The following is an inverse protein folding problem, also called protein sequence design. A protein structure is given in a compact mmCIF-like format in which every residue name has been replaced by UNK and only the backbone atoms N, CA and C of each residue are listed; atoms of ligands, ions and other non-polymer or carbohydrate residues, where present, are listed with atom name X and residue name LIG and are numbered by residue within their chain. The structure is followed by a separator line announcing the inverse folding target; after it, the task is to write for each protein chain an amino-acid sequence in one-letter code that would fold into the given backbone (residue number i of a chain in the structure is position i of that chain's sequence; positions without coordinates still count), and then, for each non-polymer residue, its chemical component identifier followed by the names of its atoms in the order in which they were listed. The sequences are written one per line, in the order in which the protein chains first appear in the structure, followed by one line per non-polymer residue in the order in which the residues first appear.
data_IF_934628853153
#
_entry.id   IF_934628853153
#
_cell.length_a   1.000
_cell.length_b   1.000
_cell.length_c   1.000
_cell.angle_alpha   90.00
_cell.angle_beta   90.00
_cell.angle_gamma   90.00
#
_symmetry.space_group_name_H-M   'P 1'
#
loop_
_entity.id
_entity.type
_entity.pdbx_description
1 polymer ?
#
# COMPACT_ATOMS: atom_id res chain seq x y z
N UNK A 1 -43.65 6.94 20.48
CA UNK A 1 -43.58 5.77 19.92
C UNK A 1 -42.99 6.09 18.97
N UNK A 2 -42.98 6.70 17.84
CA UNK A 2 -42.12 7.13 16.81
C UNK A 2 -40.33 7.43 17.09
N UNK A 3 -40.41 7.96 18.08
CA UNK A 3 -38.57 7.63 18.71
C UNK A 3 -38.12 6.85 19.01
N UNK A 4 -39.13 6.17 20.41
CA UNK A 4 -38.49 4.58 20.51
C UNK A 4 -38.30 3.83 19.73
N UNK A 5 -39.61 4.00 18.21
CA UNK A 5 -39.36 2.95 17.26
C UNK A 5 -37.58 3.29 16.37
N UNK A 6 -37.56 4.72 16.22
CA UNK A 6 -36.47 4.94 16.06
C UNK A 6 -34.88 4.52 16.18
N UNK A 7 -34.73 4.67 17.77
CA UNK A 7 -33.53 4.07 18.66
C UNK A 7 -33.26 2.69 18.96
N UNK A 8 -34.73 2.11 18.70
CA UNK A 8 -34.51 0.54 18.31
C UNK A 8 -33.89 0.30 16.76
N UNK A 9 -33.98 0.69 15.93
CA UNK A 9 -33.87 0.80 14.39
C UNK A 9 -32.20 1.29 14.44
N UNK A 10 -32.38 2.04 15.06
CA UNK A 10 -30.19 2.31 15.24
C UNK A 10 -29.83 1.28 16.15
N UNK A 11 -30.41 0.97 16.97
CA UNK A 11 -29.51 -0.23 17.80
C UNK A 11 -29.52 -1.05 17.07
N UNK A 12 -30.69 -2.26 16.67
CA UNK A 12 -30.23 -3.10 15.82
C UNK A 12 -29.12 -3.01 14.63
N UNK A 13 -29.33 -2.02 14.02
CA UNK A 13 -28.31 -1.50 12.59
C UNK A 13 -26.90 -1.63 13.10
N UNK A 14 -26.81 -0.81 15.17
CA UNK A 14 -25.43 -1.11 15.84
C UNK A 14 -24.89 -2.65 15.77
N UNK A 15 -26.34 -3.46 16.50
CA UNK A 15 -25.45 -4.44 16.75
C UNK A 15 -25.89 -5.86 15.51
N UNK A 16 -26.19 -5.74 14.54
CA UNK A 16 -25.92 -6.02 13.35
C UNK A 16 -24.48 -5.73 12.78
N UNK A 17 -24.16 -4.24 12.86
CA UNK A 17 -22.50 -4.05 12.24
C UNK A 17 -21.74 -4.65 13.10
N UNK A 18 -21.97 -4.82 14.59
CA UNK A 18 -20.99 -4.95 15.64
C UNK A 18 -20.53 -6.26 15.82
N UNK A 19 -21.62 -6.89 15.08
CA UNK A 19 -21.49 -8.23 14.29
C UNK A 19 -21.05 -8.47 13.43
N UNK A 20 -21.24 -8.23 12.55
CA UNK A 20 -21.07 -8.77 10.83
C UNK A 20 -19.16 -8.39 11.30
N UNK A 21 -18.70 -7.03 12.23
CA UNK A 21 -17.09 -6.84 12.25
C UNK A 21 -16.13 -7.80 13.63
N UNK A 22 -17.16 -8.46 14.49
CA UNK A 22 -16.62 -9.73 15.13
C UNK A 22 -16.42 -11.04 14.00
N UNK A 23 -17.45 -11.33 13.23
CA UNK A 23 -17.07 -12.41 12.28
C UNK A 23 -15.83 -11.99 11.78
N UNK A 24 -15.79 -10.89 11.19
CA UNK A 24 -14.49 -10.50 10.21
C UNK A 24 -13.48 -10.89 11.53
N UNK A 25 -13.35 -10.27 12.40
CA UNK A 25 -11.95 -10.44 13.29
C UNK A 25 -11.30 -11.79 13.49
N UNK A 26 -12.72 -12.76 14.10
CA UNK A 26 -12.78 -14.07 14.24
C UNK A 26 -11.88 -14.66 13.11
N UNK A 27 -12.80 -14.89 11.55
CA UNK A 27 -11.91 -15.07 10.46
C UNK A 27 -10.56 -14.65 10.38
N UNK A 28 -9.82 -13.42 10.95
CA UNK A 28 -8.38 -13.38 11.18
C UNK A 28 -8.14 -13.95 12.35
N UNK A 29 -8.25 -14.08 13.35
CA UNK A 29 -7.71 -14.95 14.64
C UNK A 29 -7.57 -15.74 14.40
N UNK A 30 -8.95 -17.11 13.88
CA UNK A 30 -8.63 -17.97 13.34
C UNK A 30 -7.46 -18.50 12.15
N UNK A 31 -7.10 -17.51 11.89
CA UNK A 31 -5.97 -18.30 10.75
C UNK A 31 -4.56 -18.33 11.55
N UNK A 32 -3.78 -19.20 11.28
CA UNK A 32 -2.52 -19.66 11.77
C UNK A 32 -1.76 -18.65 12.11
N UNK A 33 -0.95 -18.51 12.76
CA UNK A 33 0.58 -17.70 12.97
C UNK A 33 1.42 -17.70 11.94
N UNK A 34 1.46 -16.27 11.17
CA UNK A 34 2.59 -16.13 10.01
C UNK A 34 3.81 -16.73 10.20
N UNK A 35 3.90 -17.99 9.97
CA UNK A 35 5.08 -18.39 9.86
C UNK A 35 5.65 -18.58 8.30
N UNK A 36 4.53 -18.65 7.29
CA UNK A 36 5.18 -18.46 5.95
C UNK A 36 4.23 -17.47 4.99
N UNK A 37 4.65 -16.94 4.17
CA UNK A 37 4.73 -15.86 3.38
C UNK A 37 3.10 -15.83 2.35
N UNK A 38 2.21 -17.50 2.23
CA UNK A 38 0.82 -17.47 2.18
C UNK A 38 -0.01 -16.72 3.26
N UNK A 39 -0.03 -17.39 4.35
CA UNK A 39 -0.92 -17.35 5.45
C UNK A 39 -0.27 -15.67 6.09
N UNK A 40 0.61 -15.37 5.40
CA UNK A 40 0.89 -13.74 5.89
C UNK A 40 0.27 -13.02 4.83
N UNK A 41 0.25 -13.13 3.82
CA UNK A 41 -0.58 -12.56 2.63
C UNK A 41 -2.37 -12.90 3.02
N UNK A 42 -2.85 -14.00 3.23
CA UNK A 42 -4.09 -13.68 3.85
C UNK A 42 -4.44 -12.79 4.82
N UNK A 43 -3.58 -12.49 6.35
CA UNK A 43 -3.62 -11.54 6.91
C UNK A 43 -3.42 -10.08 6.51
N UNK A 44 -2.49 -9.85 5.53
CA UNK A 44 -2.64 -8.74 4.64
C UNK A 44 -3.53 -8.19 4.02
N UNK A 45 -4.28 -9.27 3.74
CA UNK A 45 -5.46 -9.00 2.35
C UNK A 45 -6.26 -8.40 3.80
N UNK A 46 -7.01 -9.17 4.23
CA UNK A 46 -7.64 -8.72 5.31
C UNK A 46 -7.39 -7.33 5.88
N UNK A 47 -6.28 -7.27 6.62
CA UNK A 47 -6.07 -6.11 7.20
C UNK A 47 -5.62 -4.74 6.58
N UNK A 48 -5.11 -4.67 5.00
CA UNK A 48 -4.86 -3.91 4.42
C UNK A 48 -5.71 -3.84 3.35
N UNK A 49 -6.33 -4.72 3.10
CA UNK A 49 -7.35 -4.89 1.55
C UNK A 49 -8.79 -5.10 2.16
N UNK A 50 -9.14 -5.11 3.27
CA UNK A 50 -10.44 -5.25 3.86
C UNK A 50 -10.82 -3.66 5.05
N UNK A 51 -9.62 -4.67 6.15
CA UNK A 51 -10.47 -3.35 7.80
C UNK A 51 -10.03 -1.89 7.63
N UNK A 52 -8.32 -1.87 7.17
CA UNK A 52 -7.76 -0.58 6.87
C UNK A 52 -7.49 0.11 6.02
N UNK A 53 -8.33 -0.58 4.58
CA UNK A 53 -7.95 0.52 3.18
C UNK A 53 -7.53 1.26 3.23
N UNK A 54 -8.35 2.64 3.86
CA UNK A 54 -8.36 3.80 4.07
C UNK A 54 -6.71 4.16 4.92
N UNK A 55 -6.34 3.93 5.93
CA UNK A 55 -5.25 3.92 7.16
C UNK A 55 -4.05 3.39 6.40
N UNK A 56 -4.27 2.13 5.97
CA UNK A 56 -3.28 1.83 5.51
C UNK A 56 -2.39 2.72 3.74
N UNK A 57 -3.35 2.78 3.36
CA UNK A 57 -2.72 4.06 1.95
C UNK A 57 -2.63 5.32 3.03
N UNK A 58 -2.85 6.28 4.22
CA UNK A 58 -2.17 7.03 4.35
C UNK A 58 -1.34 6.68 5.08
N UNK A 59 -0.47 5.87 5.57
CA UNK A 59 0.83 5.18 6.09
C UNK A 59 1.38 4.83 4.90
N UNK A 60 1.54 4.61 4.14
CA UNK A 60 2.41 4.14 2.36
C UNK A 60 2.52 5.39 1.96
N UNK A 61 1.41 6.72 2.31
CA UNK A 61 2.04 7.97 1.56
C UNK A 61 2.99 8.63 2.64
N UNK A 62 2.53 8.20 3.69
CA UNK A 62 3.62 8.80 4.96
C UNK A 62 4.95 8.10 4.38
N UNK A 63 4.76 7.07 4.35
CA UNK A 63 5.99 6.61 4.01
C UNK A 63 6.94 7.22 3.18
N UNK A 64 6.27 7.25 1.89
CA UNK A 64 6.81 8.23 0.57
C UNK A 64 7.47 9.38 1.32
N UNK A 65 6.80 10.14 2.18
CA UNK A 65 6.98 11.87 2.58
C UNK A 65 8.48 10.98 3.23
N UNK A 66 8.58 10.37 4.42
CA UNK A 66 9.82 10.08 4.62
C UNK A 66 11.06 9.37 4.41
N UNK A 67 10.45 8.99 2.83
CA UNK A 67 11.72 8.43 1.68
C UNK A 67 12.54 9.91 1.26
N UNK A 68 11.49 10.88 1.16
CA UNK A 68 11.94 11.96 0.87
C UNK A 68 13.00 12.99 1.46
N UNK A 69 12.73 12.21 2.70
CA UNK A 69 13.72 13.12 3.51
C UNK A 69 14.87 12.48 3.60
N UNK A 70 15.24 11.49 3.27
CA UNK A 70 16.62 11.18 3.31
C UNK A 70 17.55 11.63 1.45
N UNK A 71 18.50 12.54 1.69
CA UNK A 71 19.05 13.36 0.79
C UNK A 71 19.41 12.40 -0.66
N UNK A 72 19.99 11.21 -0.09
CA UNK A 72 20.25 11.11 -1.57
C UNK A 72 18.82 9.99 -1.95
N UNK A 73 18.24 9.85 -1.39
CA UNK A 73 16.38 9.41 -2.09
C UNK A 73 16.53 10.43 -3.15
N UNK A 74 15.61 11.43 -2.67
CA UNK A 74 15.83 13.31 -3.85
C UNK A 74 16.44 12.52 -4.50
N UNK A 75 17.93 13.21 -4.52
CA UNK A 75 18.67 13.12 -5.65
C UNK A 75 18.36 12.36 -6.51
N UNK A 76 18.13 10.52 -6.05
CA UNK A 76 18.39 9.64 -7.61
C UNK A 76 16.95 9.87 -7.67
N UNK A 77 15.72 10.45 -7.45
CA UNK A 77 14.41 10.65 -7.96
C UNK A 77 14.78 11.78 -9.15
N UNK A 78 15.71 12.96 -8.58
CA UNK A 78 15.63 13.92 -9.78
C UNK A 78 16.59 13.95 -10.96
N UNK A 79 17.23 12.46 -10.28
CA UNK A 79 17.99 12.12 -11.46
C UNK A 79 17.63 11.43 -12.47
N UNK A 80 16.46 10.41 -12.33
CA UNK A 80 15.53 9.93 -13.27
C UNK A 80 15.33 10.90 -14.33
N UNK A 81 15.66 10.39 -15.31
CA UNK A 81 15.52 11.62 -16.48
C UNK A 81 14.46 10.74 -16.94
N UNK A 82 13.43 11.71 -17.50
CA UNK A 82 11.99 11.78 -17.96
C UNK A 82 12.49 12.61 -19.37
N UNK A 83 11.37 12.25 -20.41
CA UNK A 83 11.24 13.04 -21.70
C UNK A 83 11.48 14.21 -21.49
N UNK A 84 10.98 14.70 -20.12
CA UNK A 84 11.83 16.50 -20.11
C UNK A 84 12.19 16.01 -18.62
N UNK A 85 13.18 17.01 -18.41
CA UNK A 85 13.77 16.94 -16.94
C UNK A 85 12.79 17.56 -15.71
N UNK A 86 11.68 18.32 -16.55
CA UNK A 86 10.84 19.31 -15.45
C UNK A 86 9.43 17.97 -14.84
N UNK A 87 9.77 16.67 -15.61
CA UNK A 87 8.29 16.23 -16.02
C UNK A 87 7.66 15.39 -14.57
N UNK A 88 9.11 14.52 -13.79
CA UNK A 88 8.60 13.77 -13.12
C UNK A 88 8.37 14.76 -11.94
N UNK A 89 8.37 16.26 -11.91
CA UNK A 89 8.38 17.33 -11.35
C UNK A 89 6.60 18.05 -11.48
N UNK A 90 6.22 17.60 -12.64
CA UNK A 90 5.19 17.86 -13.29
C UNK A 90 4.44 16.53 -13.19
N UNK A 91 4.90 15.39 -13.05
CA UNK A 91 3.43 14.47 -12.98
C UNK A 91 3.90 13.57 -11.72
N UNK A 92 4.54 14.04 -10.68
CA UNK A 92 4.72 13.73 -9.17
C UNK A 92 3.64 12.29 -8.64
N UNK A 93 2.38 12.94 -8.79
CA UNK A 93 0.63 12.02 -8.87
C UNK A 93 1.05 10.54 -9.92
N UNK A 94 0.76 10.91 -10.92
CA UNK A 94 1.32 9.41 -11.68
C UNK A 94 2.85 8.49 -11.76
N UNK A 95 3.64 9.15 -11.06
CA UNK A 95 5.15 8.55 -10.25
C UNK A 95 4.35 7.58 -9.07
N UNK A 96 4.04 8.15 -8.15
CA UNK A 96 3.03 7.92 -7.65
C UNK A 96 1.81 7.14 -7.51
N UNK A 97 1.33 6.83 -8.47
CA UNK A 97 0.23 5.99 -8.87
C UNK A 97 1.12 4.83 -9.43
N UNK A 98 2.43 4.74 -10.10
CA UNK A 98 2.74 3.60 -10.39
C UNK A 98 3.73 2.84 -9.35
N UNK A 99 4.16 4.20 -8.64
CA UNK A 99 4.67 2.75 -7.41
C UNK A 99 4.24 2.82 -6.72
N UNK A 100 2.91 2.98 -6.36
CA UNK A 100 1.59 2.19 -5.57
C UNK A 100 1.18 0.73 -6.44
N UNK A 101 1.27 1.03 -7.83
CA UNK A 101 1.22 0.06 -8.58
C UNK A 101 1.96 -1.43 -8.32
N UNK A 102 3.27 -1.32 -8.35
CA UNK A 102 4.70 -2.14 -8.17
C UNK A 102 4.13 -2.56 -6.82
N UNK A 103 3.66 -1.93 -5.21
CA UNK A 103 3.75 -2.30 -4.27
C UNK A 103 2.23 -3.13 -4.16
N UNK A 104 0.96 -2.90 -4.97
CA UNK A 104 -0.02 -3.69 -5.02
C UNK A 104 0.18 -5.03 -5.83
N UNK A 105 0.94 -4.96 -6.97
CA UNK A 105 1.30 -6.24 -7.53
C UNK A 105 1.80 -7.42 -6.56
N UNK A 106 2.88 -6.48 -5.64
CA UNK A 106 3.54 -7.39 -4.82
C UNK A 106 2.86 -7.85 -3.65
N UNK A 107 1.98 -7.06 -3.30
CA UNK A 107 0.53 -7.47 -1.99
C UNK A 107 -0.60 -8.23 -1.92
N UNK A 108 -0.82 -7.91 -3.50
CA UNK A 108 -2.14 -8.03 -3.56
C UNK A 108 -2.47 -9.68 -3.26
N UNK A 109 -1.52 -10.07 -4.74
CA UNK A 109 -1.23 -12.03 -4.61
C UNK A 109 -0.37 -12.27 -3.65
N UNK A 110 -0.60 -13.85 -3.74
CA UNK A 110 0.35 -14.71 -3.23
C UNK A 110 1.78 -14.47 -3.47
N UNK A 111 3.42 -14.83 -2.88
CA UNK A 111 4.30 -14.33 -3.49
C UNK A 111 4.95 -15.32 -4.75
N UNK A 112 4.29 -16.64 -4.74
CA UNK A 112 4.47 -17.37 -5.97
C UNK A 112 3.86 -17.02 -6.92
N UNK A 113 2.72 -16.26 -7.29
CA UNK A 113 2.74 -15.67 -8.50
C UNK A 113 3.90 -15.39 -9.31
N UNK A 114 3.36 -16.06 -10.85
CA UNK A 114 4.38 -15.47 -11.70
C UNK A 114 4.85 -14.14 -11.77
N UNK A 115 3.22 -13.24 -11.58
CA UNK A 115 3.39 -11.85 -11.96
C UNK A 115 4.35 -11.38 -10.55
N UNK A 116 4.40 -11.56 -9.70
CA UNK A 116 4.88 -11.36 -8.46
C UNK A 116 6.55 -11.57 -9.03
N UNK A 117 7.05 -12.98 -9.63
CA UNK A 117 8.06 -12.67 -9.90
C UNK A 117 8.94 -12.07 -10.80
N UNK A 118 8.38 -11.51 -12.02
CA UNK A 118 8.23 -10.62 -12.90
C UNK A 118 8.20 -9.32 -12.26
N UNK A 119 7.48 -8.43 -11.37
CA UNK A 119 7.53 -7.56 -10.97
C UNK A 119 9.35 -7.46 -9.96
N UNK A 120 9.56 -8.47 -9.25
CA UNK A 120 10.42 -8.46 -8.57
C UNK A 120 11.82 -8.56 -9.42
N UNK A 121 11.76 -9.17 -9.90
CA UNK A 121 12.92 -8.62 -11.60
C UNK A 121 12.61 -7.32 -11.88
N UNK A 122 11.96 -6.72 -12.16
CA UNK A 122 11.53 -5.22 -12.10
C UNK A 122 12.67 -4.05 -11.40
N UNK A 123 12.30 -4.81 -9.94
CA UNK A 123 12.69 -3.78 -8.54
C UNK A 123 14.11 -4.18 -8.74
N UNK A 124 14.48 -5.70 -8.76
CA UNK A 124 15.68 -5.77 -9.41
C UNK A 124 16.73 -5.16 -10.10
N UNK A 125 16.38 -4.43 -11.24
CA UNK A 125 16.64 -4.11 -12.33
C UNK A 125 16.70 -2.61 -11.51
N UNK A 126 15.27 -1.82 -11.37
CA UNK A 126 15.71 -0.32 -10.70
C UNK A 126 16.48 -0.49 -9.51
N UNK A 127 16.83 -1.34 -9.01
CA UNK A 127 18.09 -1.42 -7.69
C UNK A 127 19.13 -1.32 -8.30
N UNK A 128 19.46 -1.97 -9.40
CA UNK A 128 20.71 -1.89 -10.14
C UNK A 128 21.17 -0.16 -10.69
N UNK A 129 20.16 0.04 -11.47
CA UNK A 129 20.11 1.46 -11.94
C UNK A 129 20.04 2.84 -11.30
N UNK A 130 19.27 2.64 -9.88
CA UNK A 130 19.00 3.65 -8.93
C UNK A 130 20.26 4.45 -7.96
N UNK A 131 21.68 3.33 -8.25
CA UNK A 131 23.02 3.75 -7.16
C UNK A 131 22.69 3.98 -5.86
N UNK A 132 21.45 3.22 -5.51
CA UNK A 132 21.15 3.60 -3.96
C UNK A 132 21.99 2.47 -2.94
N UNK A 133 22.80 2.52 -1.77
CA UNK A 133 22.93 1.77 -1.45
C UNK A 133 21.98 0.63 -0.64
N UNK A 134 22.16 -0.99 -0.79
CA UNK A 134 21.82 -2.03 -0.01
C UNK A 134 21.30 -1.74 1.15
N UNK A 135 21.75 -0.88 2.19
CA UNK A 135 21.37 -0.04 3.25
C UNK A 135 20.41 0.69 3.09
N UNK A 136 20.32 1.61 2.19
CA UNK A 136 18.89 2.63 1.31
C UNK A 136 17.46 1.33 1.00
N UNK A 137 17.85 0.08 0.67
CA UNK A 137 16.71 -0.69 -0.16
C UNK A 137 16.42 -1.12 1.14
N UNK A 138 17.26 -1.62 1.79
CA UNK A 138 16.63 -2.34 3.51
C UNK A 138 15.91 -1.49 4.29
N UNK A 139 16.14 0.28 4.16
CA UNK A 139 15.14 1.14 5.10
C UNK A 139 13.99 1.12 3.99
N UNK A 140 13.86 1.46 2.86
CA UNK A 140 12.52 1.25 2.28
C UNK A 140 12.03 0.13 2.58
N UNK A 141 12.36 -1.04 2.65
CA UNK A 141 11.17 -2.30 2.87
C UNK A 141 11.00 -1.89 4.10
N UNK A 142 11.56 -1.95 5.09
CA UNK A 142 11.39 -1.61 6.35
C UNK A 142 10.14 -0.49 6.54
N UNK A 143 10.40 0.49 5.95
CA UNK A 143 9.31 1.75 6.19
C UNK A 143 8.27 1.41 5.76
N UNK A 144 8.07 0.54 4.43
CA UNK A 144 7.05 0.06 4.21
C UNK A 144 6.26 -1.32 4.66
N UNK A 145 7.17 -1.88 5.62
CA UNK A 145 6.48 -2.88 6.44
C UNK A 145 5.71 -2.06 7.38
N UNK A 146 6.78 -1.25 8.68
CA UNK A 146 6.40 -0.65 9.51
C UNK A 146 5.32 0.39 9.14
N UNK A 147 5.02 1.48 8.30
CA UNK A 147 4.40 2.69 8.73
C UNK A 147 3.29 2.34 8.13
N UNK A 148 2.38 1.94 7.89
CA UNK A 148 0.66 1.52 7.54
C UNK A 148 0.45 1.33 8.86
N UNK A 149 1.23 0.10 9.68
CA UNK A 149 0.58 0.06 11.19
C UNK A 149 0.72 1.15 11.96
N UNK A 150 1.73 1.94 12.20
CA UNK A 150 1.60 3.27 12.87
C UNK A 150 0.76 3.78 12.36
N UNK A 151 0.20 3.96 11.24
CA UNK A 151 -0.89 4.91 11.21
C UNK A 151 -2.49 4.08 11.57
N UNK A 152 -2.51 3.03 10.80
CA UNK A 152 -3.62 2.01 11.54
C UNK A 152 -3.47 2.10 13.09
N UNK A 153 -2.68 2.33 14.09
CA UNK A 153 -2.65 2.91 15.23
C UNK A 153 -3.22 3.58 15.96
N UNK A 154 -3.09 4.59 14.82
CA UNK A 154 -3.75 5.89 15.38
C UNK A 154 -4.88 6.26 14.96
N UNK A 155 -5.53 5.78 13.56
CA UNK A 155 -7.04 5.66 13.49
C UNK A 155 -7.80 4.64 13.05
N UNK A 156 -7.37 3.56 13.09
CA UNK A 156 -8.13 2.70 12.73
C UNK A 156 -9.20 2.41 14.01
N UNK A 157 -10.40 1.72 13.51
CA UNK A 157 -11.30 1.17 13.96
C UNK A 157 -11.02 0.16 15.62
N UNK A 158 -9.91 -0.69 15.35
CA UNK A 158 -9.43 -1.18 16.17
C UNK A 158 -8.08 -1.46 16.02
N UNK A 159 -7.53 -2.39 17.28
CA UNK A 159 -5.69 -2.04 17.47
C UNK A 159 -5.42 -3.50 16.49
N UNK A 160 -4.21 -3.13 16.09
CA UNK A 160 -3.40 -4.18 15.29
C UNK A 160 -2.87 -4.96 16.65
N UNK A 161 -3.02 -6.23 15.59
CA UNK A 161 -2.07 -7.69 16.69
C UNK A 161 -1.02 -7.53 16.43
N UNK A 162 0.03 -6.71 17.12
CA UNK A 162 1.73 -6.77 17.03
C UNK A 162 2.33 -8.04 16.84
N UNK A 163 1.73 -9.15 17.39
CA UNK A 163 2.64 -10.06 17.57
C UNK A 163 1.42 -11.17 16.48
N UNK A 164 1.15 -10.84 15.66
CA UNK A 164 0.20 -11.54 14.70
C UNK A 164 0.48 -10.62 13.17
N UNK A 165 -0.35 -9.71 13.13
CA UNK A 165 -0.72 -8.60 11.74
C UNK A 165 0.48 -8.11 11.48
N UNK A 166 0.91 -7.56 12.73
CA UNK A 166 2.46 -6.80 12.51
C UNK A 166 3.61 -8.01 11.36
N UNK A 167 3.53 -9.25 12.40
CA UNK A 167 5.03 -10.22 11.79
C UNK A 167 4.58 -10.76 10.50
N UNK A 168 3.16 -10.66 10.05
CA UNK A 168 2.53 -10.90 8.57
C UNK A 168 3.44 -9.57 7.91
N UNK A 169 3.45 -8.34 7.83
CA UNK A 169 3.91 -7.02 7.15
C UNK A 169 5.39 -7.63 7.40
N UNK A 170 6.30 -8.01 8.32
CA UNK A 170 7.75 -8.02 8.45
C UNK A 170 7.94 -9.22 7.71
N UNK A 171 7.11 -10.69 7.44
CA UNK A 171 7.32 -11.27 6.88
C UNK A 171 7.79 -11.04 5.32
N UNK A 172 6.04 -10.48 4.99
CA UNK A 172 5.98 -9.86 3.55
C UNK A 172 6.93 -9.25 3.09
N UNK A 173 7.40 -8.34 3.75
CA UNK A 173 8.76 -7.50 3.62
C UNK A 173 10.21 -8.04 3.42
N UNK A 174 10.25 -8.73 4.20
CA UNK A 174 11.51 -9.51 4.55
C UNK A 174 11.53 -10.31 3.19
N UNK A 175 10.39 -11.56 2.54
CA UNK A 175 10.40 -12.38 1.49
C UNK A 175 10.98 -11.52 0.29
N UNK A 176 10.41 -10.25 -0.30
CA UNK A 176 10.51 -9.50 -1.42
C UNK A 176 12.05 -8.68 -1.08
N UNK A 177 11.84 -8.20 -0.13
CA UNK A 177 13.76 -7.91 0.25
C UNK A 177 14.82 -9.14 0.26
N UNK A 178 14.44 -10.14 0.01
CA UNK A 178 15.70 -11.40 -0.21
C UNK A 178 15.45 -11.63 -1.50
N UNK A 179 14.41 -11.50 -2.06
CA UNK A 179 14.48 -11.77 -2.93
C UNK A 179 14.83 -10.64 -4.51
N UNK A 180 15.04 -9.64 -3.92
CA UNK A 180 15.83 -8.74 -4.74
C UNK A 180 16.96 -8.72 -4.53
N UNK A 181 17.92 -9.85 -3.61
CA UNK A 181 19.08 -10.06 -3.53
C UNK A 181 19.68 -8.69 -2.03
N UNK A 182 18.83 -8.41 -1.12
CA UNK A 182 18.84 -7.51 0.12
C UNK A 182 19.67 -8.58 1.47
N UNK A 183 20.38 -8.36 2.08
CA UNK A 183 20.86 -9.21 3.28
C UNK A 183 20.86 -8.35 4.73
N UNK A 184 20.81 -8.91 5.77
CA UNK A 184 20.91 -8.38 6.56
C UNK A 184 19.50 -7.36 7.29
N UNK A 185 18.37 -7.79 6.68
CA UNK A 185 17.11 -7.68 6.62
C UNK A 185 16.65 -7.67 8.51
N UNK A 186 16.21 -6.83 8.82
CA UNK A 186 15.61 -7.05 10.29
C UNK A 186 14.55 -8.00 10.37
N UNK A 187 14.28 -9.38 11.26
CA UNK A 187 13.74 -9.97 11.31
C UNK A 187 12.28 -9.89 11.97
N UNK A 188 11.76 -8.96 12.86
CA UNK A 188 11.01 -8.85 13.83
C UNK A 188 10.23 -7.05 13.14
N UNK A 189 9.48 -6.57 13.55
CA UNK A 189 8.74 -5.51 13.67
C UNK A 189 9.52 -3.82 14.37
N UNK A 190 9.78 -4.44 15.65
CA UNK A 190 10.78 -3.79 16.48
C UNK A 190 12.13 -3.50 15.69
N UNK A 191 12.71 -4.59 15.45
CA UNK A 191 13.88 -4.52 14.76
C UNK A 191 14.01 -3.62 13.39
N UNK A 192 12.49 -3.86 12.67
CA UNK A 192 12.52 -2.93 11.61
C UNK A 192 12.27 -1.65 11.81
N UNK A 193 11.70 -1.15 12.95
CA UNK A 193 11.18 0.20 13.57
C UNK A 193 12.63 0.95 13.93
N UNK A 194 13.52 0.13 15.02
CA UNK A 194 14.84 0.59 15.49
C UNK A 194 15.96 1.02 13.83
N UNK A 195 15.72 -0.32 13.01
CA UNK A 195 16.73 0.15 12.02
C UNK A 195 15.98 1.63 11.06
N UNK A 196 14.77 1.72 10.63
CA UNK A 196 14.54 3.39 10.21
C UNK A 196 14.60 4.68 11.04
N UNK A 197 14.33 4.00 12.34
CA UNK A 197 14.54 5.27 13.26
C UNK A 197 16.51 5.70 13.11
N UNK A 198 17.51 4.45 13.30
CA UNK A 198 18.46 4.78 13.38
C UNK A 198 19.09 5.45 11.69
N UNK A 199 18.81 4.70 10.63
CA UNK A 199 18.70 5.14 9.59
C UNK A 199 18.26 6.53 9.33
N UNK A 200 16.93 6.91 9.60
CA UNK A 200 16.68 8.13 9.46
C UNK A 200 17.73 9.37 10.09
N UNK A 201 18.32 9.16 11.49
CA UNK A 201 19.29 9.77 12.32
C UNK A 201 20.67 10.39 11.05
N UNK A 202 20.95 9.47 10.76
CA UNK A 202 22.26 8.97 9.78
C UNK A 202 22.26 9.94 8.68
N UNK A 203 21.25 10.00 8.01
CA UNK A 203 21.18 10.04 6.50
C UNK A 203 20.07 11.20 6.21
N UNK A 204 19.43 11.27 7.19
CA UNK A 204 18.07 12.76 6.92
C UNK A 204 18.88 13.84 6.08
N UNK A 205 18.48 14.29 5.30
CA UNK A 205 19.29 15.76 4.88
C UNK A 205 19.01 16.51 3.53
N UNK A 206 18.37 17.69 3.34
CA UNK A 206 18.33 18.44 2.38
C UNK A 206 18.83 18.14 1.02
N UNK A 207 17.95 18.15 0.13
CA UNK A 207 18.43 17.94 -1.20
C UNK A 207 17.73 19.57 -2.26
N UNK A 208 18.15 19.73 -3.02
CA UNK A 208 17.37 21.08 -4.14
C UNK A 208 15.84 20.91 -3.88
N UNK A 209 15.98 19.51 -4.64
CA UNK A 209 14.11 18.91 -4.65
C UNK A 209 13.32 18.60 -3.60
N UNK A 210 14.04 18.54 -2.84
CA UNK A 210 12.85 18.11 -1.72
C UNK A 210 11.49 18.48 -1.16
N UNK A 211 11.50 19.65 -0.96
CA UNK A 211 10.56 20.40 -0.74
C UNK A 211 9.42 20.20 -1.89
N UNK A 212 10.09 20.86 -3.11
CA UNK A 212 8.70 20.34 -4.50
C UNK A 212 8.29 19.62 -4.23
N UNK A 213 8.77 18.38 -4.37
CA UNK A 213 8.88 16.71 -4.01
C UNK A 213 7.50 16.75 -3.54
N UNK A 214 7.97 17.11 -1.90
CA UNK A 214 7.31 17.04 -0.86
C UNK A 214 5.77 17.71 -0.70
N UNK A 215 5.52 18.99 -1.27
CA UNK A 215 4.56 19.56 -1.64
C UNK A 215 3.57 18.49 -2.54
N UNK A 216 4.39 18.44 -4.14
CA UNK A 216 3.19 17.81 -4.85
C UNK A 216 3.12 16.38 -4.30
N UNK A 217 4.07 15.40 -3.49
CA UNK A 217 3.35 14.29 -2.77
C UNK A 217 2.31 14.45 -2.13
N UNK A 218 2.45 15.71 -0.79
CA UNK A 218 1.31 16.08 0.07
C UNK A 218 0.02 16.71 -1.14
N UNK A 219 0.18 17.63 -2.24
CA UNK A 219 -1.13 17.53 -2.93
C UNK A 219 -1.69 16.72 -3.76
N UNK A 220 -1.16 15.58 -4.28
CA UNK A 220 -1.28 14.68 -4.47
C UNK A 220 -2.59 13.46 -3.50
N UNK A 221 -1.64 13.33 -2.25
CA UNK A 221 -1.69 12.28 -1.36
C UNK A 221 -3.10 13.08 -0.73
N UNK A 222 -3.11 14.28 -0.52
CA UNK A 222 -4.66 15.12 -0.45
C UNK A 222 -5.76 15.02 -1.44
N UNK A 223 -5.66 14.55 -2.15
CA UNK A 223 -6.63 14.65 -3.56
C UNK A 223 -6.84 12.75 -2.94
N UNK A 224 -6.12 11.97 -3.01
CA UNK A 224 -6.20 10.65 -2.87
C UNK A 224 -7.30 10.30 -1.38
N UNK A 225 -6.63 11.28 -0.64
CA UNK A 225 -7.74 10.85 0.97
C UNK A 225 -8.99 11.49 0.57
N UNK A 226 -9.39 12.87 -0.15
CA UNK A 226 -10.21 13.58 -0.15
C UNK A 226 -11.11 12.59 -1.00
N UNK A 227 -10.55 11.49 -2.46
CA UNK A 227 -11.85 10.62 -3.16
C UNK A 227 -12.04 9.54 -2.14
N UNK A 228 -11.13 8.85 -1.36
CA UNK A 228 -11.51 7.92 -0.31
C UNK A 228 -12.42 8.17 0.71
N UNK A 229 -12.46 9.17 1.02
CA UNK A 229 -13.59 9.95 1.98
C UNK A 229 -14.29 10.30 1.50
N UNK A 230 -14.86 9.69 0.37
CA UNK A 230 -16.35 10.33 -0.18
C UNK A 230 -16.18 11.69 -0.97
N UNK A 231 -15.11 12.43 -1.53
CA UNK A 231 -15.24 13.65 -1.81
C UNK A 231 -14.82 14.57 -0.90
N UNK A 232 -14.35 14.24 0.16
CA UNK A 232 -14.63 15.26 1.26
C UNK A 232 -13.47 16.17 1.45
N UNK A 233 -13.48 17.54 1.21
CA UNK A 233 -13.13 18.42 0.91
C UNK A 233 -12.46 19.10 2.40
N UNK A 234 -13.05 18.66 3.58
CA UNK A 234 -12.44 18.78 4.69
C UNK A 234 -11.01 17.73 5.01
N UNK A 235 -11.08 16.91 4.51
CA UNK A 235 -9.96 15.70 4.65
C UNK A 235 -9.19 16.21 3.50
N UNK A 236 -9.48 16.77 2.64
CA UNK A 236 -8.42 17.58 1.56
C UNK A 236 -7.81 18.78 2.34
N UNK A 237 -8.31 19.42 3.11
CA UNK A 237 -7.79 20.52 3.35
C UNK A 237 -7.14 20.53 4.91
N UNK A 238 -7.57 19.49 5.44
CA UNK A 238 -6.96 18.74 7.19
C UNK A 238 -5.28 18.08 6.57
N UNK A 239 -5.43 17.68 5.63
CA UNK A 239 -4.21 16.51 5.22
C UNK A 239 -2.88 17.34 5.38
N UNK A 240 -2.56 18.27 4.80
CA UNK A 240 -1.48 19.25 5.28
C UNK A 240 -0.59 19.47 6.46
N UNK A 241 -2.00 19.68 7.16
CA UNK A 241 -1.96 19.73 8.81
C UNK A 241 -1.54 18.38 9.52
N UNK A 242 -2.17 17.31 9.29
CA UNK A 242 -1.93 15.95 9.47
C UNK A 242 -0.19 16.02 8.98
N UNK A 243 -0.25 15.71 7.91
CA UNK A 243 1.25 15.63 7.49
C UNK A 243 2.50 16.14 8.88
N UNK A 244 2.13 17.67 8.93
CA UNK A 244 2.97 18.55 9.73
C UNK A 244 3.00 18.01 11.29
N UNK A 245 1.88 17.83 11.80
CA UNK A 245 1.84 17.32 12.99
C UNK A 245 2.31 15.99 13.47
N UNK A 246 1.95 14.92 12.43
CA UNK A 246 2.71 13.48 12.65
C UNK A 246 4.08 13.59 11.95
N UNK A 247 4.82 14.35 11.38
CA UNK A 247 5.82 14.31 11.26
C UNK A 247 6.86 14.89 12.22
N UNK A 248 8.28 14.11 12.42
CA UNK A 248 9.38 14.48 12.90
C UNK A 248 10.06 15.88 13.17
N UNK A 249 10.68 16.26 13.78
CA UNK A 249 11.13 17.39 13.72
C UNK A 249 12.41 17.33 12.27
N UNK A 250 13.32 16.69 12.87
CA UNK A 250 13.90 16.87 11.60
C UNK A 250 13.38 16.30 10.19
N UNK A 251 12.57 16.00 10.11
CA UNK A 251 11.23 15.73 8.71
C UNK A 251 10.96 16.94 8.50
N UNK A 252 10.19 17.66 9.67
CA UNK A 252 9.41 19.33 9.16
C UNK A 252 10.80 20.05 8.25
N UNK A 253 11.90 19.79 8.86
CA UNK A 253 12.60 20.71 8.71
C UNK A 253 13.46 20.13 7.22
N UNK A 254 13.93 19.23 7.13
CA UNK A 254 14.20 18.70 6.10
C UNK A 254 12.96 18.87 4.74
N UNK A 255 11.69 18.06 4.63
CA UNK A 255 10.79 18.92 3.67
C UNK A 255 10.12 20.08 3.75
N UNK A 256 10.53 21.23 4.34
CA UNK A 256 10.28 22.88 4.78
C UNK A 256 8.59 22.48 5.05
N UNK A 257 8.20 21.42 5.99
CA UNK A 257 6.75 21.59 6.30
C UNK A 257 6.13 22.63 7.30
N UNK A 258 5.33 23.25 7.08
CA UNK A 258 4.44 24.55 7.89
C UNK A 258 4.35 24.20 9.90
N UNK A 259 4.94 24.59 10.63
CA UNK A 259 4.78 24.56 11.71
C UNK A 259 3.20 24.19 12.25
N UNK A 260 3.39 22.90 12.64
CA UNK A 260 1.58 22.76 12.92
C UNK A 260 1.36 23.51 13.98
N UNK A 261 -0.28 23.99 14.17
CA UNK A 261 -1.05 24.85 15.46
C UNK A 261 -0.48 24.15 16.53
N UNK A 262 -0.63 24.63 17.80
CA UNK A 262 -0.11 23.36 19.15
C UNK A 262 -1.18 22.67 19.26
N UNK A 263 -2.78 23.37 18.91
CA UNK A 263 -3.94 22.32 19.24
C UNK A 263 -4.19 20.83 17.91
N UNK A 264 -3.29 20.98 16.98
CA UNK A 264 -3.21 20.43 15.79
C UNK A 264 -3.34 18.95 16.12
N UNK A 265 -2.89 18.17 17.14
CA UNK A 265 -2.69 17.26 17.66
C UNK A 265 -3.30 16.74 18.11
N UNK A 266 -4.53 17.36 19.07
CA UNK A 266 -5.98 17.30 19.91
C UNK A 266 -6.76 17.27 18.79
N UNK A 267 -6.50 18.25 18.15
CA UNK A 267 -7.88 18.25 17.17
C UNK A 267 -7.89 16.66 16.28
N UNK A 268 -7.09 16.93 15.45
CA UNK A 268 -7.10 15.40 14.54
C UNK A 268 -6.82 14.38 15.59
N UNK A 269 -6.30 13.99 16.80
CA UNK A 269 -6.41 12.63 17.10
C UNK A 269 -7.81 12.68 17.37
N UNK A 270 -8.59 13.60 17.91
CA UNK A 270 -9.96 13.84 17.96
C UNK A 270 -11.37 13.25 17.11
N UNK A 271 -10.96 13.57 15.48
CA UNK A 271 -11.23 13.08 14.37
C UNK A 271 -11.13 12.23 14.14
N UNK A 272 -9.78 11.15 14.78
CA UNK A 272 -9.60 10.74 14.13
C UNK A 272 -10.17 9.08 14.83
N UNK A 273 -10.49 9.63 15.88
CA UNK A 273 -10.93 8.75 17.13
C UNK A 273 -12.50 8.42 16.89
N UNK A 274 -12.84 9.80 16.34
CA UNK A 274 -14.45 10.27 15.77
C UNK A 274 -14.61 9.25 14.86
N UNK A 275 -13.73 9.42 13.62
CA UNK A 275 -13.69 8.26 12.54
C UNK A 275 -13.46 6.86 13.04
N UNK A 276 -12.86 6.55 13.84
CA UNK A 276 -12.93 4.97 14.31
C UNK A 276 -14.37 4.75 14.71
N UNK A 277 -14.72 5.40 15.33
CA UNK A 277 -16.08 5.01 16.36
C UNK A 277 -17.19 5.09 14.97
N UNK A 278 -17.07 5.94 14.09
CA UNK A 278 -18.00 5.83 13.11
C UNK A 278 -17.89 5.07 12.15
N UNK A 279 -16.75 4.59 11.58
CA UNK A 279 -16.40 3.44 11.04
C UNK A 279 -17.10 2.09 11.82
N UNK A 280 -16.57 2.02 13.02
CA UNK A 280 -16.85 0.63 13.78
C UNK A 280 -18.80 0.67 13.97
N UNK A 281 -19.38 1.60 14.57
CA UNK A 281 -20.60 1.29 14.28
C UNK A 281 -21.58 1.77 13.03
N UNK A 282 -21.13 2.46 12.14
CA UNK A 282 -22.25 3.31 10.88
C UNK A 282 -21.86 2.69 9.55
N UNK A 283 -20.57 1.99 9.61
CA UNK A 283 -20.38 1.39 8.58
C UNK A 283 -20.04 -0.11 8.47
N UNK A 284 -20.53 -0.97 7.55
CA UNK A 284 -21.11 -2.33 7.27
C UNK A 284 -19.51 -2.17 6.68
N UNK A 285 -18.93 -3.78 7.33
CA UNK A 285 -17.58 -4.10 7.02
C UNK A 285 -17.43 -4.52 5.33
N UNK A 286 -16.27 -4.61 4.95
CA UNK A 286 -16.18 -4.92 3.48
C UNK A 286 -16.24 -6.12 3.59
N UNK A 287 -16.59 -7.36 2.79
CA UNK A 287 -17.09 -8.69 2.26
C UNK A 287 -15.49 -8.61 1.46
N UNK A 288 -15.66 -7.76 0.35
CA UNK A 288 -14.58 -8.06 -0.51
C UNK A 288 -13.54 -7.41 -0.76
N UNK A 289 -11.93 -7.79 -0.59
CA UNK A 289 -11.23 -7.06 -0.62
C UNK A 289 -10.84 -5.82 -1.63
N UNK A 290 -10.72 -4.66 -1.51
CA UNK A 290 -10.63 -3.20 -2.24
C UNK A 290 -8.80 -3.79 -2.79
N UNK A 291 -9.02 -4.69 -3.82
CA UNK A 291 -7.96 -4.95 -4.93
C UNK A 291 -7.66 -3.62 -6.05
N UNK A 292 -6.57 -3.21 -6.22
CA UNK A 292 -6.14 -2.19 -7.33
C UNK A 292 -6.02 -3.47 -8.37
N UNK A 293 -5.14 -4.42 -8.12
CA UNK A 293 -4.73 -5.19 -9.64
C UNK A 293 -5.81 -6.11 -9.81
N UNK A 294 -6.24 -5.91 -11.19
CA UNK A 294 -7.10 -7.40 -11.36
C UNK A 294 -6.45 -8.28 -12.22
N UNK A 295 -7.24 -9.87 -11.61
CA UNK A 295 -6.09 -11.01 -12.59
C UNK A 295 -6.27 -11.47 -13.81
N UNK A 296 -7.59 -10.82 -14.43
CA UNK A 296 -7.86 -11.14 -15.98
C UNK A 296 -7.20 -9.79 -16.49
N UNK A 297 -7.09 -10.79 -18.25
CA UNK A 297 -5.80 -9.52 -19.03
C UNK A 297 -7.23 -8.99 -19.60
N UNK A 298 -6.87 -8.12 -20.52
CA UNK A 298 -8.18 -7.35 -21.24
C UNK A 298 -7.75 -7.99 -22.56
N UNK A 299 -8.34 -7.45 -23.64
CA UNK A 299 -8.83 -7.94 -24.95
C UNK A 299 -7.71 -7.38 -25.81
N UNK A 300 -6.16 -6.60 -25.28
CA UNK A 300 -5.22 -6.48 -25.76
C UNK A 300 -4.05 -6.93 -25.08
N UNK A 301 -4.01 -8.07 -24.33
CA UNK A 301 -2.70 -8.33 -23.39
C UNK A 301 -2.47 -7.91 -22.32
N UNK A 302 -3.39 -6.91 -21.64
CA UNK A 302 -2.79 -5.87 -20.64
C UNK A 302 -3.42 -6.38 -19.23
N UNK A 303 -2.95 -6.12 -18.06
CA UNK A 303 -3.28 -5.73 -17.02
C UNK A 303 -4.32 -4.45 -17.14
N UNK A 304 -5.70 -4.82 -16.54
CA UNK A 304 -6.30 -2.87 -15.93
C UNK A 304 -6.42 -2.99 -14.67
N UNK A 305 -6.08 -1.68 -14.33
CA UNK A 305 -6.88 -1.36 -12.86
C UNK A 305 -7.83 -1.29 -12.19
N UNK A 306 -8.34 -1.51 -11.22
CA UNK A 306 -9.60 -1.31 -10.61
C UNK A 306 -9.98 -0.06 -9.97
N UNK A 307 -8.76 0.57 -9.83
CA UNK A 307 -8.54 2.35 -10.06
C UNK A 307 -7.65 3.01 -9.29
N UNK A 308 -7.44 4.36 -10.06
CA UNK A 308 -6.20 5.14 -10.09
C UNK A 308 -6.64 5.71 -8.87
N UNK A 309 -5.20 5.49 -8.24
CA UNK A 309 -5.08 5.71 -6.81
C UNK A 309 -4.52 7.49 -6.77
N UNK A 310 -3.63 8.38 -7.96
CA UNK A 310 -3.16 9.15 -7.88
C UNK A 310 -3.34 9.61 -8.71
N UNK A 311 -4.01 11.17 -9.40
CA UNK A 311 -3.21 11.52 -10.53
C UNK A 311 -4.37 11.33 -11.53
N UNK A 312 -4.31 11.47 -12.82
CA UNK A 312 -5.39 10.98 -13.73
C UNK A 312 -5.58 9.89 -14.28
N UNK A 313 -4.42 8.84 -14.10
CA UNK A 313 -4.12 7.70 -14.52
C UNK A 313 -4.10 7.42 -15.98
N UNK A 314 -3.39 8.51 -16.48
CA UNK A 314 -2.66 8.35 -17.76
C UNK A 314 -2.03 7.18 -18.03
N UNK A 315 -0.69 6.54 -17.15
CA UNK A 315 -0.09 5.90 -17.36
C UNK A 315 -0.77 4.32 -17.28
N UNK A 316 -2.12 4.07 -16.53
CA UNK A 316 -2.40 2.76 -16.61
C UNK A 316 -3.60 2.88 -17.55
N UNK A 317 -4.33 3.96 -18.70
CA UNK A 317 -4.99 4.54 -19.16
C UNK A 317 -5.02 3.43 -20.45
N UNK A 318 -5.94 2.11 -20.73
CA UNK A 318 -6.35 0.96 -21.72
C UNK A 318 -5.33 0.17 -21.22
N UNK A 319 -4.96 -0.40 -20.06
CA UNK A 319 -3.75 -1.41 -19.57
C UNK A 319 -2.62 -1.10 -19.18
N UNK A 320 -1.82 -1.77 -18.38
CA UNK A 320 -0.74 -1.77 -18.04
C UNK A 320 -0.26 -3.43 -18.46
N UNK A 321 1.33 -3.31 -18.86
CA UNK A 321 2.41 -4.69 -18.98
C UNK A 321 3.03 -4.75 -18.10
N UNK A 322 2.82 -5.61 -17.07
CA UNK A 322 3.37 -5.87 -15.62
C UNK A 322 5.00 -5.69 -15.74
N UNK A 323 5.38 -6.56 -17.23
CA UNK A 323 7.27 -6.24 -17.90
C UNK A 323 7.59 -5.28 -18.29
N UNK A 324 6.62 -3.59 -18.04
CA UNK A 324 6.52 -2.51 -18.86
C UNK A 324 6.16 -1.55 -17.43
N UNK A 325 6.22 -2.20 -16.08
CA UNK A 325 6.01 -0.84 -15.23
C UNK A 325 6.96 -0.41 -14.87
N UNK A 326 6.79 0.97 -14.39
CA UNK A 326 8.23 1.50 -14.03
C UNK A 326 8.23 2.98 -15.03
N UNK A 327 9.12 3.70 -14.56
CA UNK A 327 9.85 4.97 -15.04
C UNK A 327 10.02 4.90 -17.06
N UNK A 328 9.11 5.75 -17.82
CA UNK A 328 9.67 5.78 -19.23
C UNK A 328 11.02 5.45 -19.46
N UNK A 329 11.82 6.32 -18.55
CA UNK A 329 13.49 6.02 -19.36
C UNK A 329 14.24 4.65 -18.80
N UNK A 330 13.16 3.94 -18.15
CA UNK A 330 13.79 2.62 -17.71
C UNK A 330 12.80 1.47 -19.04
N UNK A 331 12.21 1.85 -19.66
CA UNK A 331 11.54 1.47 -20.08
C UNK A 331 12.44 0.95 -22.09
N UNK A 332 13.21 2.28 -22.24
CA UNK A 332 13.59 2.24 -23.24
C UNK A 332 15.10 1.55 -23.25
N UNK A 333 15.50 0.91 -22.39
CA UNK A 333 16.36 0.00 -22.50
C UNK A 333 16.09 -1.44 -22.66
N UNK A 334 15.76 -1.98 -23.78
CA UNK A 334 15.87 -3.53 -23.73
C UNK A 334 16.68 -4.16 -23.03
N UNK A 335 17.09 -4.19 -21.66
CA UNK A 335 17.48 -4.79 -20.93
C UNK A 335 16.43 -5.83 -19.97
N UNK A 336 15.15 -5.31 -19.76
CA UNK A 336 14.81 -6.18 -19.26
C UNK A 336 13.41 -6.84 -20.40
N UNK A 337 13.28 -6.30 -21.71
CA UNK A 337 12.80 -6.84 -22.47
C UNK A 337 13.91 -8.36 -23.26
N UNK A 338 15.28 -7.78 -23.11
CA UNK A 338 15.36 -9.40 -23.33
C UNK A 338 15.85 -10.26 -22.28
N UNK A 339 16.02 -10.22 -20.96
CA UNK A 339 15.31 -10.68 -19.97
C UNK A 339 14.42 -11.95 -20.10
N UNK A 340 13.15 -11.20 -20.35
CA UNK A 340 11.80 -11.60 -20.87
C UNK A 340 11.38 -12.02 -22.04
N UNK A 341 12.34 -11.81 -23.04
CA UNK A 341 12.36 -12.30 -24.24
C UNK A 341 12.73 -13.70 -24.06
N UNK A 342 13.14 -14.34 -23.01
CA UNK A 342 12.92 -16.27 -22.72
C UNK A 342 11.84 -16.26 -22.56
N UNK A 343 10.93 -15.50 -21.92
CA UNK A 343 9.87 -16.09 -21.40
C UNK A 343 9.06 -16.39 -22.67
N UNK A 344 8.85 -17.48 -23.33
CA UNK A 344 7.67 -17.87 -24.20
C UNK A 344 6.55 -16.86 -24.86
N UNK A 345 6.27 -16.48 -25.83
CA UNK A 345 4.74 -15.34 -26.11
C UNK A 345 3.42 -16.24 -25.77
N UNK A 346 3.88 -17.32 -25.75
CA UNK A 346 2.42 -18.53 -25.24
C UNK A 346 2.40 -18.68 -23.70
N UNK A 347 1.93 -18.04 -22.99
CA UNK A 347 0.78 -18.25 -21.92
C UNK A 347 -0.18 -17.21 -22.11
N UNK A 348 -0.93 -17.88 -23.33
CA UNK A 348 -2.10 -17.68 -24.04
C UNK A 348 -1.97 -18.93 -23.58
N UNK A 349 -3.26 -19.83 -23.02
CA UNK A 349 -3.38 -21.51 -23.33
C UNK A 349 -2.85 -22.57 -23.95
N UNK A 350 -2.65 -23.12 -22.44
CA UNK A 350 -2.40 -24.32 -22.85
C UNK A 350 -2.18 -25.27 -21.14
N UNK A 351 -2.78 -25.47 -20.73
CA UNK A 351 -3.34 -26.35 -19.04
C UNK A 351 -4.20 -26.94 -19.69
N UNK A 352 -4.07 -28.27 -20.67
CA UNK A 352 -4.63 -29.41 -20.92
C UNK A 352 -3.56 -30.13 -21.30
N UNK A 353 -2.70 -31.10 -20.32
CA UNK A 353 -3.33 -32.34 -19.81
C UNK A 353 -2.65 -32.59 -18.57
N UNK A 354 -4.29 -33.15 -17.58
CA UNK A 354 -4.55 -34.14 -17.15
C UNK A 354 -5.78 -33.37 -15.63
N UNK A 355 -7.07 -33.10 -16.04
CA UNK A 355 -7.83 -32.96 -15.12
C UNK A 355 -9.06 -33.00 -13.98
N UNK A 356 -8.66 -34.61 -13.44
CA UNK A 356 -8.35 -35.34 -12.86
C UNK A 356 -7.48 -35.01 -11.20
N UNK A 357 -8.15 -34.08 -10.24
CA UNK A 357 -8.10 -34.28 -8.89
C UNK A 357 -8.77 -32.94 -8.42
N UNK A 358 -8.36 -31.91 -9.12
CA UNK A 358 -8.88 -30.34 -8.38
C UNK A 358 -10.29 -30.64 -8.54
N UNK A 359 -10.83 -30.12 -7.29
CA UNK A 359 -12.68 -30.72 -6.92
C UNK A 359 -13.07 -29.55 -7.42
N UNK A 360 -14.25 -30.03 -8.56
CA UNK A 360 -14.36 -28.84 -9.74
C UNK A 360 -15.67 -28.33 -8.90
N UNK A 361 -16.14 -29.08 -7.47
CA UNK A 361 -17.13 -28.37 -6.55
C UNK A 361 -16.66 -27.64 -5.09
N UNK A 362 -15.60 -27.51 -5.23
CA UNK A 362 -14.67 -26.70 -4.07
C UNK A 362 -15.90 -24.59 -4.25
N UNK A 363 -16.32 -24.33 -5.30
CA UNK A 363 -16.84 -22.99 -5.05
C UNK A 363 -18.32 -23.41 -5.02
N UNK A 364 -18.83 -24.67 -5.14
CA UNK A 364 -20.14 -25.31 -5.49
C UNK A 364 -20.42 -25.22 -3.43
N UNK A 365 -19.33 -25.91 -3.05
CA UNK A 365 -19.62 -26.09 -1.69
C UNK A 365 -19.65 -24.71 -0.91
N UNK A 366 -18.77 -24.15 -1.06
CA UNK A 366 -18.48 -22.40 -0.37
C UNK A 366 -19.91 -22.06 -0.54
N UNK A 367 -20.55 -22.05 -1.87
CA UNK A 367 -22.53 -21.35 -1.96
C UNK A 367 -23.25 -21.78 -1.53
N UNK A 368 -23.17 -23.91 -1.51
CA UNK A 368 -24.11 -24.02 -0.77
C UNK A 368 -23.98 -24.10 0.56
N UNK A 369 -22.81 -23.83 1.58
CA UNK A 369 -22.47 -23.43 2.86
C UNK A 369 -23.35 -22.31 3.06
N UNK A 370 -23.66 -21.04 1.75
CA UNK A 370 -23.94 -19.70 2.19
C UNK A 370 -25.20 -20.06 1.61
N UNK A 371 -26.21 -20.80 1.37
CA UNK A 371 -27.09 -20.92 0.97
C UNK A 371 -28.16 -21.65 2.09
N UNK A 372 -27.67 -23.01 3.21
CA UNK A 372 -28.11 -23.43 4.49
C UNK A 372 -27.82 -22.80 5.55
N UNK A 373 -27.34 -21.37 5.92
CA UNK A 373 -27.25 -20.66 7.18
C UNK A 373 -27.27 -19.11 6.69
#
# INVERSE_FOLDING_TARGET
MLMSFFFTVVFIGYAVVAGLRRKLLSILIDLPHPTDTYTAHDILRITQKQDFVFWHARGMEFAYLRLLSIKQISETLAGIKTDSPDLLMTNVAEFMDMVDLIVSELTDRVSTADRVETVLKRIAYFKQMSKLSDATWVYMACLFATQPITWIQYGGFRQILLGFEAEAYTLIWRDISMRIGLKNIPTTYTDMQEYVNSFEKENAGESEHTARFAKCVIDASAQSASVMAGNSQIVKRLYPMAVSVYATESMRHVLHLPTPPAYGKVLLSTMMCATAVFVSYCLVPRKVPHMRTKDEVNTDGKYDVAYVMYGSGASVKGGYLIERVGPASMLSDDGMGKICDGIPKTVQVAITDNPEEVDKNAPKKLAEAEAST
#
